data_IF_233966911730
#
_entry.id   IF_233966911730
#
_cell.length_a   1.000
_cell.length_b   1.000
_cell.length_c   1.000
_cell.angle_alpha   90.00
_cell.angle_beta   90.00
_cell.angle_gamma   90.00
#
_symmetry.space_group_name_H-M   'P 1'
#
loop_
_entity.id
_entity.type
_entity.pdbx_description
1 polymer ?
#
# COMPACT_ATOMS: atom_id res chain seq x y z
N UNK A 1 -25.97 -11.17 10.69
CA UNK A 1 -24.61 -10.48 9.78
C UNK A 1 -24.54 -8.88 10.20
N UNK A 2 -23.59 -8.85 11.07
CA UNK A 2 -22.99 -7.28 10.67
C UNK A 2 -22.49 -7.04 9.41
N UNK A 3 -23.02 -5.90 9.32
CA UNK A 3 -22.63 -5.29 7.66
C UNK A 3 -20.97 -4.96 7.25
N UNK A 4 -20.33 -5.37 6.75
CA UNK A 4 -19.00 -5.12 6.55
C UNK A 4 -18.43 -3.46 6.87
N UNK A 5 -19.46 -2.63 6.80
CA UNK A 5 -19.27 -1.43 7.19
C UNK A 5 -18.97 -0.87 8.35
N UNK A 6 -20.13 -1.44 9.20
CA UNK A 6 -19.79 -1.90 10.86
C UNK A 6 -18.86 -2.26 11.50
N UNK A 7 -17.97 -3.05 10.66
CA UNK A 7 -16.70 -3.68 11.55
C UNK A 7 -15.64 -2.91 10.76
N UNK A 8 -15.49 -1.91 10.21
CA UNK A 8 -14.50 -0.60 9.78
C UNK A 8 -14.19 0.25 10.55
N UNK A 9 -15.29 0.84 11.40
CA UNK A 9 -14.84 1.76 12.43
C UNK A 9 -13.59 1.76 13.72
N UNK A 10 -12.71 2.68 13.40
CA UNK A 10 -11.32 2.67 14.17
C UNK A 10 -11.78 3.67 15.53
N UNK A 11 -11.23 3.08 16.57
CA UNK A 11 -11.25 4.21 17.85
C UNK A 11 -10.64 6.02 17.29
N UNK A 12 -9.95 6.35 16.37
CA UNK A 12 -9.88 7.65 15.96
C UNK A 12 -10.83 7.79 14.61
N UNK A 13 -11.07 7.13 13.84
CA UNK A 13 -12.15 7.15 12.33
C UNK A 13 -13.23 6.84 12.90
N UNK A 14 -14.31 7.78 12.50
CA UNK A 14 -15.87 6.96 12.69
C UNK A 14 -15.90 5.79 11.39
N UNK A 15 -16.98 5.21 11.87
CA UNK A 15 -17.54 4.56 10.50
C UNK A 15 -17.59 5.67 9.05
N UNK A 16 -16.97 4.68 8.03
CA UNK A 16 -16.98 5.66 6.77
C UNK A 16 -18.29 6.06 6.53
N UNK A 17 -18.58 7.64 6.40
CA UNK A 17 -19.89 7.86 6.09
C UNK A 17 -20.18 7.95 4.12
N UNK A 18 -20.42 7.06 4.15
CA UNK A 18 -20.84 6.86 2.74
C UNK A 18 -22.01 7.34 2.80
N UNK A 19 -22.59 8.38 2.02
CA UNK A 19 -23.47 9.02 2.07
C UNK A 19 -24.89 7.96 1.70
N UNK A 20 -25.46 8.07 2.36
CA UNK A 20 -26.45 7.05 2.57
C UNK A 20 -27.84 6.39 1.44
N UNK A 21 -27.81 7.74 0.35
CA UNK A 21 -28.64 7.67 -0.95
C UNK A 21 -28.17 7.70 -2.39
N UNK A 22 -26.78 7.40 -2.28
CA UNK A 22 -26.11 7.15 -3.55
C UNK A 22 -25.12 5.91 -3.29
N UNK A 23 -25.83 4.79 -4.50
CA UNK A 23 -25.00 3.35 -4.10
C UNK A 23 -23.12 4.09 -4.72
N UNK A 24 -22.45 2.90 -4.23
CA UNK A 24 -21.20 3.26 -4.12
C UNK A 24 -20.76 3.45 -5.71
N UNK A 25 -20.08 4.29 -6.71
CA UNK A 25 -19.71 4.71 -7.27
C UNK A 25 -19.12 3.27 -7.72
N UNK A 26 -19.00 2.89 -9.04
CA UNK A 26 -18.27 1.46 -9.58
C UNK A 26 -16.58 2.49 -9.51
N UNK A 27 -16.23 1.24 -9.21
CA UNK A 27 -14.23 1.52 -8.83
C UNK A 27 -13.77 0.66 -10.16
N UNK A 28 -13.40 1.01 -11.01
CA UNK A 28 -12.52 0.20 -12.65
C UNK A 28 -11.41 -0.36 -12.01
N UNK A 29 -11.38 -1.72 -12.21
CA UNK A 29 -10.07 -2.42 -11.80
C UNK A 29 -9.47 -3.14 -13.12
N UNK A 30 -7.77 -3.21 -12.91
CA UNK A 30 -7.06 -3.85 -13.86
C UNK A 30 -6.15 -5.05 -13.21
N UNK A 31 -6.54 -5.96 -13.95
CA UNK A 31 -5.41 -6.70 -13.03
C UNK A 31 -3.96 -7.60 -14.13
N UNK A 32 -3.16 -7.08 -13.87
CA UNK A 32 -2.20 -7.13 -15.03
C UNK A 32 -1.47 -8.52 -14.84
N UNK A 33 -1.31 -9.35 -15.72
CA UNK A 33 -0.82 -10.80 -16.09
C UNK A 33 0.23 -11.75 -15.81
N UNK A 34 0.92 -10.53 -16.06
CA UNK A 34 2.80 -10.51 -15.74
C UNK A 34 3.32 -9.97 -14.93
N UNK A 35 4.18 -9.86 -14.53
CA UNK A 35 4.78 -8.68 -13.51
C UNK A 35 5.79 -7.80 -14.04
N UNK A 36 5.19 -6.38 -13.91
CA UNK A 36 5.68 -4.92 -14.43
C UNK A 36 7.50 -4.46 -13.64
N UNK A 37 7.95 -4.05 -14.29
CA UNK A 37 9.06 -3.50 -14.00
C UNK A 37 8.79 -2.06 -13.24
N UNK A 38 9.09 -2.03 -11.95
CA UNK A 38 8.71 -0.97 -11.08
C UNK A 38 8.31 0.47 -11.48
N UNK A 39 9.31 0.81 -12.67
CA UNK A 39 8.76 2.25 -13.32
C UNK A 39 8.02 2.29 -14.05
N UNK A 40 7.11 1.39 -14.78
CA UNK A 40 6.37 1.06 -15.52
C UNK A 40 4.73 1.01 -14.42
N UNK A 41 5.10 0.23 -13.62
CA UNK A 41 3.77 0.46 -12.72
C UNK A 41 3.76 1.75 -12.19
N UNK A 42 4.67 2.65 -11.85
CA UNK A 42 5.09 4.26 -11.71
C UNK A 42 4.03 5.01 -12.76
N UNK A 43 4.88 4.86 -13.79
CA UNK A 43 4.36 5.56 -14.84
C UNK A 43 2.85 5.59 -15.03
N UNK A 44 1.82 4.25 -15.31
CA UNK A 44 0.67 4.03 -14.94
C UNK A 44 -0.10 4.93 -13.87
N UNK A 45 0.39 4.64 -13.00
CA UNK A 45 -0.09 5.42 -11.73
C UNK A 45 -0.37 7.28 -11.38
N UNK A 46 1.28 7.50 -12.27
CA UNK A 46 1.09 8.94 -12.56
C UNK A 46 0.18 8.97 -13.89
N UNK A 47 0.33 8.57 -15.27
CA UNK A 47 -0.43 8.98 -15.83
C UNK A 47 -1.93 8.69 -15.64
N UNK A 48 -2.81 7.98 -14.51
CA UNK A 48 -3.77 8.06 -14.54
C UNK A 48 -4.15 9.35 -13.81
N UNK A 49 -3.24 9.36 -12.44
CA UNK A 49 -3.42 10.82 -11.78
C UNK A 49 -3.39 12.03 -12.80
N UNK A 50 -2.83 12.20 -13.77
CA UNK A 50 -2.49 13.79 -14.35
C UNK A 50 -3.88 13.32 -15.02
N UNK A 51 -4.36 12.70 -15.92
CA UNK A 51 -5.58 12.51 -16.28
C UNK A 51 -6.91 12.62 -15.80
N UNK A 52 -7.10 12.57 -14.48
CA UNK A 52 -8.07 12.49 -14.02
C UNK A 52 -7.94 14.26 -13.21
N UNK A 53 -6.49 14.85 -13.17
CA UNK A 53 -6.63 16.28 -12.69
C UNK A 53 -6.62 16.85 -13.55
N UNK A 54 -6.32 16.43 -14.90
CA UNK A 54 -6.86 17.36 -16.24
C UNK A 54 -8.49 17.04 -16.23
N UNK A 55 -9.18 16.45 -16.25
CA UNK A 55 -10.33 16.44 -16.44
C UNK A 55 -11.45 17.38 -15.09
N UNK A 56 -10.70 17.35 -14.08
CA UNK A 56 -10.67 17.65 -12.72
C UNK A 56 -11.12 19.19 -13.25
N UNK A 57 -9.94 19.82 -13.45
CA UNK A 57 -9.89 20.61 -14.01
C UNK A 57 -10.85 21.85 -15.11
N UNK A 58 -10.84 20.84 -16.33
CA UNK A 58 -11.47 21.27 -16.79
C UNK A 58 -13.36 21.27 -16.76
N UNK A 59 -13.63 20.61 -15.45
CA UNK A 59 -15.14 20.64 -14.83
C UNK A 59 -15.69 18.87 -15.49
N UNK A 60 -14.95 18.17 -15.67
CA UNK A 60 -15.81 16.92 -16.59
C UNK A 60 -15.82 16.02 -15.34
N UNK A 61 -15.25 16.34 -14.22
CA UNK A 61 -15.21 15.10 -13.16
C UNK A 61 -13.74 14.48 -12.86
N UNK A 62 -13.93 13.97 -11.82
CA UNK A 62 -12.68 13.17 -12.18
C UNK A 62 -13.07 11.59 -11.22
N UNK A 63 -14.49 11.36 -11.62
CA UNK A 63 -15.34 10.18 -10.66
C UNK A 63 -15.49 8.93 -10.68
N UNK A 64 -14.22 8.68 -11.73
CA UNK A 64 -14.01 6.90 -11.98
C UNK A 64 -12.53 6.76 -10.88
N UNK A 65 -12.39 6.22 -9.96
CA UNK A 65 -11.53 5.74 -8.56
C UNK A 65 -11.31 4.12 -9.64
N UNK A 66 -9.81 4.03 -9.81
CA UNK A 66 -9.18 2.87 -10.60
C UNK A 66 -8.74 1.93 -9.29
N UNK A 67 -8.72 0.81 -9.41
CA UNK A 67 -7.59 -0.29 -8.83
C UNK A 67 -6.89 -1.06 -9.63
N UNK A 68 -5.46 -0.94 -9.57
CA UNK A 68 -4.20 -1.57 -10.46
C UNK A 68 -4.21 -2.57 -9.38
N UNK A 69 -4.31 -4.14 -9.87
CA UNK A 69 -3.87 -5.24 -9.25
C UNK A 69 -2.37 -5.89 -10.06
N UNK A 70 -1.22 -6.05 -9.58
CA UNK A 70 -0.22 -6.41 -10.37
C UNK A 70 0.42 -7.19 -9.36
N UNK A 71 1.73 -7.68 -10.04
CA UNK A 71 3.13 -7.98 -9.54
C UNK A 71 4.26 -7.47 -10.05
N UNK A 72 5.75 -7.10 -9.42
CA UNK A 72 6.45 -6.24 -9.77
C UNK A 72 7.39 -7.92 -10.36
N UNK A 73 8.25 -7.36 -11.05
CA UNK A 73 9.87 -7.88 -10.76
C UNK A 73 10.53 -7.46 -9.72
N UNK A 74 11.44 -8.39 -9.38
CA UNK A 74 12.12 -8.17 -8.25
C UNK A 74 12.79 -6.82 -7.63
N UNK A 75 11.93 -6.04 -6.64
CA UNK A 75 12.85 -4.96 -6.96
C UNK A 75 12.12 -4.11 -5.20
N UNK A 76 13.54 -3.17 -4.64
CA UNK A 76 13.59 -2.79 -3.45
C UNK A 76 13.51 -1.30 -4.25
N UNK A 77 11.91 -0.66 -3.01
CA UNK A 77 11.99 0.79 -2.91
C UNK A 77 12.04 1.23 -2.06
N UNK A 78 12.33 2.52 -1.89
CA UNK A 78 12.75 3.26 -0.53
C UNK A 78 11.78 4.39 -0.38
N UNK A 79 11.11 5.01 0.65
CA UNK A 79 10.37 6.36 1.11
C UNK A 79 11.51 7.39 0.87
N UNK A 80 11.00 8.92 1.07
CA UNK A 80 11.69 9.81 0.84
C UNK A 80 12.89 10.56 2.21
N UNK A 81 12.72 9.26 3.11
CA UNK A 81 13.09 9.63 4.43
C UNK A 81 14.76 9.58 4.56
N UNK A 82 15.33 8.77 3.44
CA UNK A 82 17.05 8.78 3.16
C UNK A 82 16.97 10.07 2.41
N UNK A 83 18.03 10.41 3.47
CA UNK A 83 19.08 11.79 2.98
C UNK A 83 20.03 11.22 2.03
N UNK A 84 19.67 11.38 0.87
CA UNK A 84 20.65 10.95 -0.57
C UNK A 84 22.10 11.34 -0.56
N UNK A 85 22.58 10.34 -0.57
CA UNK A 85 24.11 10.10 -0.58
C UNK A 85 24.39 10.85 -2.12
N UNK A 86 25.72 11.89 -2.15
CA UNK A 86 26.07 12.17 -3.36
C UNK A 86 25.73 11.49 -4.28
N UNK A 87 25.34 12.46 -5.61
CA UNK A 87 24.57 11.95 -6.87
C UNK A 87 25.74 10.95 -7.59
N UNK A 88 26.93 10.60 -7.05
CA UNK A 88 28.02 9.87 -7.67
C UNK A 88 27.88 8.44 -6.58
N UNK A 89 27.34 8.27 -5.17
CA UNK A 89 27.49 7.26 -4.19
C UNK A 89 25.72 6.56 -4.39
N UNK A 90 25.99 5.06 -4.33
CA UNK A 90 25.11 4.97 -4.31
C UNK A 90 24.31 4.54 -3.17
N UNK A 91 22.89 4.83 -2.69
CA UNK A 91 22.35 4.72 -1.83
C UNK A 91 22.55 3.29 -0.72
N UNK A 92 22.54 3.87 0.67
CA UNK A 92 23.45 2.68 1.31
C UNK A 92 22.47 1.87 1.75
N UNK A 93 21.07 1.21 1.47
CA UNK A 93 20.41 0.27 0.97
C UNK A 93 20.23 -0.46 -0.14
N UNK A 94 20.33 0.52 -1.22
CA UNK A 94 20.83 0.04 -2.45
C UNK A 94 21.96 -0.72 -2.55
N UNK A 95 23.33 -0.26 -2.00
CA UNK A 95 24.51 -1.63 -1.44
C UNK A 95 24.25 -2.70 -1.32
N UNK A 96 23.47 -2.79 0.08
CA UNK A 96 22.73 -3.89 0.61
C UNK A 96 22.25 -4.69 -0.67
N UNK A 97 21.27 -4.37 -1.44
CA UNK A 97 20.41 -5.36 -2.32
C UNK A 97 21.13 -5.36 -3.67
N UNK A 98 21.90 -4.78 -3.88
CA UNK A 98 22.57 -4.52 -5.49
C UNK A 98 23.08 -6.05 -6.16
N UNK A 99 23.33 -6.87 -4.98
CA UNK A 99 23.87 -7.99 -5.84
C UNK A 99 22.66 -9.39 -5.38
N UNK A 100 21.78 -8.68 -5.62
CA UNK A 100 20.41 -9.74 -5.48
C UNK A 100 19.67 -10.10 -7.03
N UNK A 101 20.03 -9.40 -7.80
CA UNK A 101 19.48 -9.16 -9.23
C UNK A 101 17.90 -8.27 -9.37
N UNK A 102 17.76 -7.60 -8.17
CA UNK A 102 16.72 -6.58 -7.86
C UNK A 102 17.33 -5.36 -8.31
N UNK A 103 16.08 -4.39 -8.80
CA UNK A 103 16.06 -3.51 -9.18
C UNK A 103 15.84 -2.14 -7.55
N UNK A 104 16.78 -1.35 -7.37
CA UNK A 104 16.37 0.04 -6.17
C UNK A 104 15.96 1.43 -7.25
N UNK A 105 14.97 1.73 -6.17
CA UNK A 105 14.42 2.77 -6.73
C UNK A 105 13.90 3.63 -5.54
N UNK A 106 13.95 4.94 -5.51
CA UNK A 106 13.93 6.00 -4.38
C UNK A 106 12.35 6.85 -4.97
N UNK A 107 11.36 6.42 -4.31
CA UNK A 107 10.34 7.01 -4.32
C UNK A 107 9.03 8.21 -3.26
N UNK A 108 8.39 8.46 -3.82
CA UNK A 108 7.81 9.87 -2.94
C UNK A 108 7.09 8.69 -1.76
N UNK A 109 6.61 7.50 -1.72
CA UNK A 109 5.75 7.35 -0.72
C UNK A 109 6.40 7.07 1.17
N UNK A 110 5.47 6.94 1.73
CA UNK A 110 5.73 6.81 3.31
C UNK A 110 6.88 6.03 3.59
N UNK A 111 7.20 5.61 4.60
CA UNK A 111 7.14 3.98 5.16
C UNK A 111 9.13 3.92 4.67
N UNK A 112 9.56 3.05 5.17
CA UNK A 112 11.08 2.23 4.95
C UNK A 112 11.20 1.54 3.81
N UNK A 113 12.30 0.99 3.52
CA UNK A 113 12.84 0.03 2.51
C UNK A 113 11.59 -0.89 2.37
N UNK A 114 11.14 -1.59 1.58
CA UNK A 114 10.26 -2.46 1.06
C UNK A 114 10.63 -3.22 -0.05
N UNK A 115 10.26 -5.05 -0.25
CA UNK A 115 10.20 -5.29 -1.47
C UNK A 115 9.41 -5.94 -2.13
N UNK A 116 9.30 -6.18 -3.61
CA UNK A 116 8.49 -6.40 -4.23
C UNK A 116 8.95 -7.15 -5.26
N UNK A 117 8.24 -8.59 -5.61
CA UNK A 117 8.97 -9.64 -6.43
C UNK A 117 7.53 -10.24 -7.05
N UNK A 118 7.60 -11.39 -7.84
CA UNK A 118 6.99 -12.73 -7.56
C UNK A 118 5.64 -12.58 -6.62
N UNK A 119 4.58 -13.62 -7.05
CA UNK A 119 4.09 -14.35 -5.85
C UNK A 119 3.54 -12.75 -4.74
N UNK A 120 3.95 -11.58 -4.84
CA UNK A 120 3.38 -10.41 -4.26
C UNK A 120 2.28 -9.73 -4.98
N UNK A 121 0.99 -9.85 -4.70
CA UNK A 121 -0.13 -9.23 -5.17
C UNK A 121 0.09 -7.56 -4.84
N UNK A 122 0.51 -6.59 -5.37
CA UNK A 122 0.33 -5.25 -5.21
C UNK A 122 -0.60 -4.68 -5.89
N UNK A 123 -1.62 -3.67 -4.87
CA UNK A 123 -2.55 -3.31 -5.02
C UNK A 123 -1.95 -1.33 -4.76
N UNK A 124 -2.71 -0.79 -6.47
CA UNK A 124 -2.21 0.77 -6.27
C UNK A 124 -4.24 1.19 -6.78
N UNK A 125 -4.57 1.74 -5.32
CA UNK A 125 -5.89 2.10 -5.29
C UNK A 125 -5.62 3.95 -5.98
N UNK A 126 -5.90 4.33 -7.19
CA UNK A 126 -5.83 5.54 -7.52
C UNK A 126 -7.46 5.87 -6.76
N UNK A 127 -7.72 6.70 -5.76
CA UNK A 127 -8.46 7.79 -5.35
C UNK A 127 -8.77 8.83 -5.11
N UNK A 128 -9.87 9.59 -5.43
CA UNK A 128 -9.75 10.84 -4.80
C UNK A 128 -10.51 11.18 -3.35
N UNK A 129 -9.84 10.89 -2.88
CA UNK A 129 -9.82 11.33 -0.94
C UNK A 129 -10.73 12.04 -1.14
N UNK A 130 -10.80 13.48 -1.70
CA UNK A 130 -11.87 14.67 -0.82
C UNK A 130 -13.08 14.49 -1.42
N UNK A 131 -13.07 13.65 -2.53
CA UNK A 131 -14.69 13.16 -3.12
C UNK A 131 -15.55 12.33 -1.88
N UNK A 132 -14.38 11.44 -1.64
CA UNK A 132 -15.08 10.83 -0.25
C UNK A 132 -14.86 11.58 0.96
N UNK A 133 -14.69 12.74 0.89
CA UNK A 133 -14.43 13.45 2.01
C UNK A 133 -14.20 12.65 3.60
N UNK A 134 -12.92 11.84 2.83
CA UNK A 134 -12.25 11.39 3.55
C UNK A 134 -10.41 11.26 4.12
N UNK A 135 -9.93 11.77 5.21
CA UNK A 135 -8.80 12.07 5.63
C UNK A 135 -7.86 10.92 5.19
N UNK A 136 -5.97 11.69 4.87
CA UNK A 136 -5.59 10.43 4.35
C UNK A 136 -5.18 9.02 5.52
N UNK A 137 -5.21 9.82 6.69
CA UNK A 137 -4.59 8.50 8.07
C UNK A 137 -5.93 7.92 8.13
N UNK A 138 -7.25 8.33 7.78
CA UNK A 138 -8.27 7.54 7.82
C UNK A 138 -9.22 6.38 7.38
N UNK A 139 -8.39 6.80 5.25
CA UNK A 139 -8.30 6.08 4.35
C UNK A 139 -7.50 4.80 4.80
N UNK A 140 -6.30 4.71 4.99
CA UNK A 140 -5.36 3.78 5.76
C UNK A 140 -5.70 3.24 6.66
N UNK A 141 -5.98 3.60 7.73
CA UNK A 141 -6.73 2.81 9.02
C UNK A 141 -8.38 1.70 8.34
N UNK A 142 -8.74 2.35 7.49
CA UNK A 142 -9.90 1.74 6.64
C UNK A 142 -9.64 0.46 5.92
N UNK A 143 -8.37 0.59 5.34
CA UNK A 143 -7.82 -0.53 4.25
C UNK A 143 -7.14 -1.43 5.22
N UNK A 144 -6.41 -1.28 6.35
CA UNK A 144 -5.77 -2.27 7.04
C UNK A 144 -7.05 -2.60 8.22
N UNK A 145 -8.22 -2.11 8.26
CA UNK A 145 -9.27 -2.96 8.92
C UNK A 145 -10.00 -3.63 8.02
N UNK A 146 -10.03 -3.48 6.67
CA UNK A 146 -10.65 -4.01 5.58
C UNK A 146 -9.56 -5.68 5.46
N UNK A 147 -8.20 -4.96 5.50
CA UNK A 147 -8.16 -6.56 5.18
C UNK A 147 -7.30 -7.36 6.19
N UNK A 148 -7.18 -6.92 7.15
CA UNK A 148 -7.68 -7.72 9.18
C UNK A 148 -8.80 -8.64 8.84
N UNK A 149 -10.28 -8.14 8.50
CA UNK A 149 -11.35 -8.68 8.32
C UNK A 149 -11.18 -10.05 7.63
N UNK A 150 -10.91 -9.31 6.13
CA UNK A 150 -10.61 -10.28 5.03
C UNK A 150 -9.51 -11.09 5.42
N UNK A 151 -8.76 -10.86 6.09
CA UNK A 151 -7.99 -12.33 6.32
C UNK A 151 -8.62 -13.31 7.63
N UNK A 152 -8.98 -12.52 8.46
CA UNK A 152 -9.81 -13.23 9.58
C UNK A 152 -10.90 -14.38 9.19
N UNK A 153 -11.35 -13.60 8.22
CA UNK A 153 -12.54 -14.70 7.55
C UNK A 153 -11.89 -15.88 6.71
N UNK A 154 -10.56 -15.82 6.22
CA UNK A 154 -9.97 -17.43 6.51
C UNK A 154 -9.27 -18.30 7.49
N UNK A 155 -9.70 -17.48 8.95
CA UNK A 155 -9.65 -18.29 10.18
C UNK A 155 -7.86 -18.21 10.32
N UNK A 156 -7.33 -17.42 9.94
CA UNK A 156 -6.06 -16.45 10.36
C UNK A 156 -6.41 -15.83 11.49
N UNK A 157 -5.11 -15.81 12.33
CA UNK A 157 -4.93 -14.50 13.44
C UNK A 157 -4.47 -13.61 12.66
N UNK A 158 -4.60 -12.16 13.24
CA UNK A 158 -3.87 -11.51 12.85
C UNK A 158 -3.92 -10.01 13.68
N UNK A 159 -2.69 -9.88 13.45
CA UNK A 159 -2.25 -8.41 13.91
C UNK A 159 -1.93 -6.79 13.49
N UNK A 160 -3.35 -6.37 13.99
CA UNK A 160 -3.52 -4.78 13.04
C UNK A 160 -4.20 -4.17 14.48
N UNK A 161 -4.20 -2.70 14.17
CA UNK A 161 -2.98 -2.09 13.58
C UNK A 161 -1.54 -2.26 13.88
N UNK A 162 -0.61 -2.51 13.29
CA UNK A 162 0.95 -2.97 13.79
C UNK A 162 1.37 -1.69 14.00
N UNK A 163 2.51 -1.02 14.84
CA UNK A 163 3.50 -0.29 15.07
C UNK A 163 3.98 0.46 13.97
N UNK A 164 4.52 -0.65 13.36
CA UNK A 164 4.91 -0.30 11.69
C UNK A 164 4.00 0.88 10.58
N UNK A 165 2.73 0.26 11.03
CA UNK A 165 1.19 0.63 10.14
C UNK A 165 0.97 -0.32 9.16
N UNK A 166 1.21 -1.65 9.02
CA UNK A 166 0.96 -2.50 8.35
C UNK A 166 0.02 -3.54 8.68
N UNK A 167 -0.59 -4.47 8.18
CA UNK A 167 -1.47 -5.28 8.50
C UNK A 167 -0.85 -7.35 8.11
N UNK A 168 -0.42 -7.71 9.80
CA UNK A 168 0.40 -8.92 9.70
C UNK A 168 -1.23 -10.47 10.37
N UNK A 169 -0.42 -11.20 10.00
CA UNK A 169 -1.16 -12.49 9.87
C UNK A 169 -0.10 -13.76 10.26
N UNK A 170 -0.59 -14.74 11.00
CA UNK A 170 -0.25 -15.83 11.36
C UNK A 170 -1.03 -17.15 11.83
N UNK A 171 -0.62 -17.81 11.31
CA UNK A 171 -1.31 -19.61 11.62
C UNK A 171 -1.06 -19.88 12.68
N UNK A 172 -2.24 -20.71 13.14
CA UNK A 172 -2.23 -21.19 14.66
C UNK A 172 -0.61 -22.38 14.76
N UNK A 173 -0.01 -22.46 14.00
CA UNK A 173 1.22 -23.21 14.21
C UNK A 173 2.13 -22.79 14.77
N UNK A 174 2.36 -21.32 14.62
CA UNK A 174 3.39 -20.41 15.14
C UNK A 174 3.40 -20.43 17.02
N UNK A 175 2.86 -21.33 17.66
CA UNK A 175 3.80 -20.97 18.74
C UNK A 175 5.18 -21.54 19.07
N UNK A 176 5.74 -19.87 18.90
CA UNK A 176 7.57 -20.19 19.82
C UNK A 176 8.54 -19.78 18.64
N UNK A 177 8.56 -19.06 18.17
CA UNK A 177 10.05 -18.18 17.60
C UNK A 177 10.37 -17.03 18.60
N UNK A 178 10.19 -16.44 19.46
CA UNK A 178 10.63 -15.02 19.98
C UNK A 178 12.00 -15.34 19.90
N UNK A 179 12.85 -15.08 19.02
CA UNK A 179 14.68 -14.91 19.54
C UNK A 179 14.72 -13.58 17.98
N UNK A 180 14.79 -12.51 18.25
CA UNK A 180 15.35 -11.29 17.61
C UNK A 180 16.94 -11.68 18.68
N UNK A 181 17.89 -11.71 17.41
CA UNK A 181 19.07 -12.06 18.33
C UNK A 181 19.31 -10.19 18.42
N UNK A 182 19.87 -10.47 19.76
CA UNK A 182 20.28 -9.00 20.48
C UNK A 182 21.20 -8.63 19.92
N UNK A 183 20.87 -7.25 19.77
CA UNK A 183 22.19 -6.16 19.19
C UNK A 183 23.86 -6.82 19.27
N UNK A 184 24.63 -6.42 18.60
CA UNK A 184 25.98 -6.24 19.05
C UNK A 184 26.48 -4.97 18.30
N UNK A 185 26.37 -3.82 18.99
CA UNK A 185 27.32 -3.08 18.96
C UNK A 185 28.78 -3.38 18.73
N UNK A 186 29.22 -2.32 17.55
CA UNK A 186 31.00 -2.19 17.61
C UNK A 186 32.08 -3.38 17.02
N UNK A 187 31.88 -3.27 15.88
CA UNK A 187 33.29 -2.15 15.00
C UNK A 187 33.32 -2.17 14.13
#
# INVERSE_FOLDING_TARGET
MLSLRSRLATQACGVPTFGAEAGLAPVRYHIFKTPLAYPLGLELQNGVVQERLRRKREGEGGKTDILFLLEHTPTYTTGRRDNTPNPDELHPEEKKVVNVGASFHITKRGGQVTYHGPGQIVGYPILDLNEMNTPTRCYVEYLQALLAEYVRDFGLSVDAPHEDGHVAASGEDSVGSADSPPGQDAM
#
